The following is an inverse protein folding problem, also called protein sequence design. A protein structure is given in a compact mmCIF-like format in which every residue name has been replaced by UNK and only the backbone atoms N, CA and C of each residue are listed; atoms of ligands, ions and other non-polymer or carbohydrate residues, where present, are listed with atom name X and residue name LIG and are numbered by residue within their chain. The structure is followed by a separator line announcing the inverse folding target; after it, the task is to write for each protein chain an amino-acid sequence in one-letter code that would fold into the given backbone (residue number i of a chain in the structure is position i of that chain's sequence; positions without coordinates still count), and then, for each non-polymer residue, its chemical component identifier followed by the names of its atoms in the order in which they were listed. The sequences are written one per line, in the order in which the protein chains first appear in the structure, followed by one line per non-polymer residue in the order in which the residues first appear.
data_IF_598118232167
#
_entry.id   IF_598118232167
#
_cell.length_a   1.000
_cell.length_b   1.000
_cell.length_c   1.000
_cell.angle_alpha   90.00
_cell.angle_beta   90.00
_cell.angle_gamma   90.00
#
_symmetry.space_group_name_H-M   'P 1'
#
loop_
_entity.id
_entity.type
_entity.pdbx_description
1 polymer ?
#
# COMPACT_ATOMS: atom_id res chain seq x y z
N UNK A 1 -3.17 -9.07 -1.14
CA UNK A 1 -2.87 -7.97 0.37
C UNK A 1 -3.70 -8.69 0.99
N UNK A 2 -2.76 -9.36 2.42
CA UNK A 2 -3.30 -10.49 2.92
C UNK A 2 -3.52 -9.51 4.52
N UNK A 3 -3.74 -8.05 4.53
CA UNK A 3 -3.29 -7.73 6.00
C UNK A 3 -3.78 -5.97 5.78
N UNK A 4 -5.12 -5.19 6.04
CA UNK A 4 -4.98 -3.85 6.40
C UNK A 4 -4.82 -3.60 8.27
N UNK A 5 -4.26 -3.45 8.35
CA UNK A 5 -3.95 -2.76 10.33
C UNK A 5 -4.80 -1.10 10.40
N UNK A 6 -5.48 -1.05 9.59
CA UNK A 6 -6.23 0.63 9.21
C UNK A 6 -7.48 0.55 9.83
N UNK A 7 -8.17 -0.15 9.82
CA UNK A 7 -10.12 -0.05 10.03
C UNK A 7 -10.34 0.69 11.14
N UNK A 8 -9.75 -0.13 12.47
CA UNK A 8 -10.43 0.00 13.65
C UNK A 8 -8.94 0.46 14.91
N UNK A 9 -8.40 1.73 14.90
CA UNK A 9 -7.77 2.30 15.72
C UNK A 9 -8.07 2.44 17.15
N UNK A 10 -7.69 1.54 18.41
CA UNK A 10 -7.86 2.12 19.67
C UNK A 10 -7.19 2.27 20.31
N UNK A 11 -7.19 3.63 20.98
CA UNK A 11 -6.64 4.58 21.94
C UNK A 11 -6.92 3.91 23.10
N UNK A 12 -5.86 4.02 24.41
CA UNK A 12 -6.18 4.41 25.84
C UNK A 12 -4.81 5.44 26.09
N UNK A 13 -5.75 6.02 27.29
CA UNK A 13 -4.74 6.86 27.59
C UNK A 13 -4.91 6.32 29.40
N UNK A 14 -3.49 6.26 29.75
CA UNK A 14 -3.41 5.81 31.33
C UNK A 14 -3.99 6.83 32.43
N UNK A 15 -4.66 6.36 33.38
CA UNK A 15 -5.27 7.31 34.34
C UNK A 15 -4.20 8.16 35.09
N UNK A 16 -3.98 9.55 35.02
CA UNK A 16 -3.31 10.38 36.01
C UNK A 16 -1.83 10.44 34.98
N UNK A 17 -1.84 10.06 33.64
CA UNK A 17 -0.61 9.81 32.83
C UNK A 17 -0.74 11.03 31.98
N UNK A 18 -0.22 11.04 31.18
CA UNK A 18 0.41 11.71 30.25
C UNK A 18 0.59 10.51 29.15
N UNK A 19 0.43 9.42 29.19
CA UNK A 19 1.10 8.04 28.33
C UNK A 19 -0.38 7.82 27.57
N UNK A 20 0.22 7.97 25.99
CA UNK A 20 -0.89 6.99 25.45
C UNK A 20 -0.44 5.93 24.54
N UNK A 21 -1.17 4.75 24.53
CA UNK A 21 -1.32 3.36 23.60
C UNK A 21 -1.97 3.34 22.38
N UNK A 22 -1.58 3.18 21.23
CA UNK A 22 -2.50 2.78 20.44
C UNK A 22 -2.26 1.54 19.98
N UNK A 23 -3.63 0.74 19.31
CA UNK A 23 -3.00 -0.68 18.70
C UNK A 23 -4.46 -0.45 17.38
N UNK A 24 -3.70 -0.70 16.80
CA UNK A 24 -4.31 -1.70 15.62
C UNK A 24 -4.92 -3.03 15.54
N UNK A 25 -6.05 -3.31 15.39
CA UNK A 25 -7.16 -4.19 15.85
C UNK A 25 -7.59 -4.63 14.74
N UNK A 26 -7.56 -6.26 13.97
CA UNK A 26 -7.82 -6.25 12.60
C UNK A 26 -7.88 -7.63 12.81
N UNK A 27 -9.28 -7.77 12.30
CA UNK A 27 -10.27 -8.82 12.34
C UNK A 27 -10.89 -8.84 11.01
N UNK A 28 -10.39 -9.60 10.08
CA UNK A 28 -11.10 -9.33 8.51
C UNK A 28 -10.99 -10.62 7.84
N UNK A 29 -11.41 -11.30 7.49
CA UNK A 29 -11.90 -12.38 6.54
C UNK A 29 -11.72 -11.75 5.54
N UNK A 30 -10.97 -11.70 4.48
CA UNK A 30 -10.54 -11.52 2.69
C UNK A 30 -11.29 -12.83 2.26
N UNK A 31 -12.17 -12.39 0.69
CA UNK A 31 -12.64 -13.20 0.00
C UNK A 31 -11.93 -13.01 -1.11
N UNK A 32 -10.61 -13.71 -1.10
CA UNK A 32 -9.39 -13.63 -1.95
C UNK A 32 -8.88 -14.58 -2.22
N UNK A 33 -8.40 -14.89 -3.91
CA UNK A 33 -7.78 -16.38 -3.79
C UNK A 33 -6.26 -16.08 -3.83
N UNK A 34 -5.83 -16.93 -2.39
CA UNK A 34 -4.06 -16.41 -1.92
C UNK A 34 -3.08 -16.92 -3.37
N UNK A 35 -1.87 -15.55 -3.72
CA UNK A 35 -1.59 -15.94 -4.76
C UNK A 35 -0.04 -16.31 -3.90
N UNK A 36 0.37 -17.67 -3.79
CA UNK A 36 1.44 -18.57 -3.62
C UNK A 36 2.71 -17.79 -3.83
N UNK A 37 3.09 -16.77 -4.28
CA UNK A 37 4.05 -15.70 -4.60
C UNK A 37 4.14 -14.67 -3.29
N UNK A 38 3.06 -14.20 -3.46
CA UNK A 38 2.96 -13.20 -2.20
C UNK A 38 2.64 -13.13 -0.84
N UNK A 39 3.58 -13.79 -0.28
CA UNK A 39 3.68 -14.05 1.40
C UNK A 39 2.81 -13.10 2.33
N UNK A 40 2.55 -13.56 3.33
CA UNK A 40 1.87 -12.76 4.08
C UNK A 40 2.98 -11.69 4.95
N UNK A 41 2.24 -10.56 5.21
CA UNK A 41 3.13 -9.10 5.28
C UNK A 41 3.09 -8.71 3.91
N UNK A 42 3.49 -9.48 2.91
CA UNK A 42 3.97 -8.17 1.65
C UNK A 42 2.53 -7.48 1.84
N UNK A 43 2.90 -6.73 0.17
CA UNK A 43 2.24 -5.74 0.41
C UNK A 43 1.58 -6.78 -1.36
N UNK A 44 0.79 -5.88 -1.90
CA UNK A 44 0.51 -6.34 -3.15
C UNK A 44 1.92 -6.10 -3.99
N UNK A 45 2.50 -7.15 -4.93
CA UNK A 45 3.14 -7.44 -5.85
C UNK A 45 2.94 -6.90 -7.39
N UNK A 46 3.04 -5.50 -7.62
CA UNK A 46 2.33 -5.04 -8.77
C UNK A 46 3.23 -6.08 -10.19
N UNK A 47 2.56 -5.61 -11.80
CA UNK A 47 2.59 -6.85 -12.54
C UNK A 47 3.85 -6.08 -13.47
N UNK A 48 3.37 -4.69 -12.82
CA UNK A 48 4.95 -4.02 -13.95
C UNK A 48 5.74 -3.17 -12.69
N UNK A 49 7.06 -2.97 -12.51
CA UNK A 49 7.81 -2.49 -11.82
C UNK A 49 8.10 -1.10 -12.20
N UNK A 50 7.25 -0.01 -11.86
CA UNK A 50 7.88 1.30 -12.40
C UNK A 50 8.20 2.05 -11.13
N UNK A 51 8.90 2.87 -10.73
CA UNK A 51 9.82 3.46 -9.60
C UNK A 51 10.05 4.97 -9.81
N UNK A 52 9.18 5.65 -9.28
CA UNK A 52 9.54 7.19 -9.16
C UNK A 52 10.75 7.33 -8.44
N UNK A 53 11.87 8.38 -9.49
CA UNK A 53 12.93 8.66 -8.94
C UNK A 53 12.84 9.81 -7.98
N UNK A 54 14.17 10.27 -6.95
CA UNK A 54 14.03 11.25 -6.71
C UNK A 54 13.94 12.62 -7.38
N UNK A 55 14.82 12.11 -8.47
CA UNK A 55 14.87 13.38 -9.92
C UNK A 55 13.50 13.58 -10.34
N UNK A 56 12.37 12.60 -10.62
CA UNK A 56 11.64 13.12 -11.26
C UNK A 56 10.35 13.61 -10.45
N UNK A 57 10.70 13.26 -8.89
CA UNK A 57 9.97 14.04 -7.48
C UNK A 57 10.28 15.57 -8.18
N UNK A 58 11.66 15.68 -7.94
CA UNK A 58 12.69 16.91 -8.10
C UNK A 58 11.57 18.11 -9.03
N UNK A 59 11.57 17.04 -10.33
CA UNK A 59 11.23 17.94 -11.53
C UNK A 59 9.32 18.25 -11.71
N UNK A 60 8.81 17.62 -10.81
CA UNK A 60 7.05 17.53 -11.02
C UNK A 60 7.26 15.83 -12.00
N UNK A 61 7.85 15.20 -12.68
CA UNK A 61 7.73 14.39 -13.88
C UNK A 61 6.74 13.41 -12.52
N UNK A 62 5.86 12.68 -13.28
CA UNK A 62 5.23 11.43 -12.95
C UNK A 62 5.47 10.43 -13.23
N UNK A 63 6.44 9.58 -13.12
CA UNK A 63 6.82 8.09 -14.31
C UNK A 63 5.80 7.49 -14.14
N UNK A 64 5.10 6.79 -13.01
CA UNK A 64 4.22 5.99 -12.87
C UNK A 64 2.99 6.29 -13.96
N UNK A 65 2.39 7.56 -14.00
CA UNK A 65 1.64 8.16 -15.43
C UNK A 65 2.30 8.02 -16.63
N UNK A 66 3.25 8.66 -17.00
CA UNK A 66 3.75 8.46 -17.72
C UNK A 66 4.16 6.92 -18.62
N UNK A 67 4.47 6.44 -17.80
CA UNK A 67 4.96 4.95 -18.11
C UNK A 67 3.34 3.77 -18.10
N UNK A 68 2.30 4.50 -17.62
CA UNK A 68 1.09 4.05 -17.80
C UNK A 68 0.53 4.40 -19.30
N UNK A 69 0.23 5.40 -19.47
CA UNK A 69 -0.05 6.19 -20.42
C UNK A 69 0.68 5.56 -21.94
N UNK A 70 1.66 5.34 -21.83
CA UNK A 70 2.28 4.87 -23.12
C UNK A 70 2.03 3.38 -22.79
N UNK A 71 2.10 2.86 -22.05
CA UNK A 71 1.42 1.21 -21.89
C UNK A 71 0.27 1.24 -22.78
N UNK A 72 -0.19 1.81 -22.18
CA UNK A 72 -2.12 1.83 -22.87
C UNK A 72 -2.05 1.99 -24.40
N UNK A 73 -1.35 3.14 -24.98
CA UNK A 73 -1.12 3.38 -26.21
C UNK A 73 -0.45 2.33 -26.93
N UNK A 74 0.34 1.62 -26.46
CA UNK A 74 1.19 0.42 -27.48
C UNK A 74 -0.09 -0.79 -27.46
N UNK A 75 -0.30 -0.69 -26.42
CA UNK A 75 -1.67 -2.12 -26.24
C UNK A 75 -2.83 -1.68 -27.17
N UNK A 76 -2.71 -0.70 -27.72
CA UNK A 76 -3.79 -0.56 -28.57
C UNK A 76 -3.80 -0.52 -29.97
N UNK A 77 -2.87 -1.01 -30.34
CA UNK A 77 -2.18 -1.30 -31.91
C UNK A 77 -1.55 -2.94 -31.82
#
# INVERSE_FOLDING_TARGET
YYGHTGHNKVSYQLPNTRINFSFSVVDLLQYVNPKKEIAFGNGIIPDKTVIQSQQDFINNRDAVMEYTLEFIRKGND
#
